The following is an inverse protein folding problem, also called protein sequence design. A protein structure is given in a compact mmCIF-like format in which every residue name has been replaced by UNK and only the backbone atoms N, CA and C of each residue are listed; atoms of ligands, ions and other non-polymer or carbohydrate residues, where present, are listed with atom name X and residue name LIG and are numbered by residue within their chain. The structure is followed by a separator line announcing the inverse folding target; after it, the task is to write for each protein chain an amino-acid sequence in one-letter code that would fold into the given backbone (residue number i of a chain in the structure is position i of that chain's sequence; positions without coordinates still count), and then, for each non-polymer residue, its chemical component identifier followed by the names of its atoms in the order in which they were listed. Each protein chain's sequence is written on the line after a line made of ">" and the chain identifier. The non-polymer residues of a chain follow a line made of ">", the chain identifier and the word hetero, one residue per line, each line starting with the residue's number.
data_IF_885760646571
#
_entry.id   IF_885760646571
#
_cell.length_a   1.000
_cell.length_b   1.000
_cell.length_c   1.000
_cell.angle_alpha   90.00
_cell.angle_beta   90.00
_cell.angle_gamma   90.00
#
_symmetry.space_group_name_H-M   'P 1'
#
loop_
_entity.id
_entity.type
_entity.pdbx_description
1 polymer ?
#
# COMPACT_ATOMS: atom_id res chain seq x y z
N UNK A 1 -13.45 3.24 8.49
CA UNK A 1 -12.34 2.78 9.39
C UNK A 1 -12.48 3.98 9.85
N UNK A 2 -12.15 5.06 10.05
CA UNK A 2 -12.00 6.34 10.48
C UNK A 2 -13.11 6.37 11.49
N UNK A 3 -14.51 6.46 10.80
CA UNK A 3 -15.66 6.67 11.92
C UNK A 3 -15.94 5.95 12.78
N UNK A 4 -15.25 4.97 12.47
CA UNK A 4 -15.35 3.13 13.82
C UNK A 4 -14.15 3.58 14.67
N UNK A 5 -13.15 3.94 14.66
CA UNK A 5 -11.96 4.48 15.64
C UNK A 5 -12.33 5.55 16.19
N UNK A 6 -13.51 6.80 15.89
CA UNK A 6 -13.74 7.92 16.18
C UNK A 6 -14.71 7.34 17.18
N UNK A 7 -15.82 6.58 16.74
CA UNK A 7 -16.65 6.31 17.93
C UNK A 7 -16.36 5.55 18.81
N UNK A 8 -15.55 4.66 18.80
CA UNK A 8 -14.76 4.08 19.88
C UNK A 8 -13.80 4.89 20.77
N UNK A 9 -13.11 5.65 20.22
CA UNK A 9 -12.67 7.00 21.00
C UNK A 9 -12.95 7.89 21.49
N UNK A 10 -14.03 8.38 21.37
CA UNK A 10 -14.66 9.35 21.41
C UNK A 10 -15.24 9.27 23.30
N UNK A 11 -15.77 7.96 23.45
CA UNK A 11 -16.55 7.69 24.68
C UNK A 11 -15.81 6.49 25.42
N UNK A 12 -14.92 6.97 26.79
CA UNK A 12 -14.77 5.75 28.00
C UNK A 12 -15.20 4.22 27.99
N UNK A 13 -16.68 4.64 28.01
CA UNK A 13 -17.65 3.61 28.06
C UNK A 13 -17.68 2.70 26.24
N UNK A 14 -17.39 3.67 25.71
CA UNK A 14 -17.63 2.36 24.20
C UNK A 14 -16.24 2.00 24.28
N UNK A 15 -15.17 2.81 24.39
CA UNK A 15 -13.83 2.15 24.09
C UNK A 15 -13.61 1.21 25.37
N UNK A 16 -14.27 0.94 26.25
CA UNK A 16 -14.16 0.14 27.55
C UNK A 16 -14.59 -1.17 26.63
N UNK A 17 -15.89 -0.55 26.40
CA UNK A 17 -16.45 -2.40 25.62
C UNK A 17 -15.80 -3.01 24.33
N UNK A 18 -14.88 -2.19 23.69
CA UNK A 18 -14.16 -2.81 22.99
C UNK A 18 -13.14 -3.23 23.11
N UNK A 19 -12.29 -2.67 24.04
CA UNK A 19 -10.73 -3.68 24.94
C UNK A 19 -11.53 -4.62 25.81
N UNK A 20 -12.48 -5.20 25.84
CA UNK A 20 -12.99 -6.45 26.41
C UNK A 20 -12.97 -7.09 25.56
N UNK A 21 -13.21 -6.92 23.88
CA UNK A 21 -13.66 -8.21 22.81
C UNK A 21 -12.11 -7.74 22.44
N UNK A 22 -11.36 -7.38 22.22
CA UNK A 22 -10.00 -6.95 21.49
C UNK A 22 -8.50 -7.68 22.41
N UNK A 23 -8.98 -7.75 23.51
CA UNK A 23 -7.19 -7.95 24.79
C UNK A 23 -6.17 -6.90 24.30
N UNK A 24 -6.43 -6.26 24.05
CA UNK A 24 -5.12 -5.41 23.83
C UNK A 24 -6.06 -3.17 22.92
N UNK A 25 -4.52 -2.95 23.08
CA UNK A 25 -5.19 -1.09 22.87
C UNK A 25 -5.63 -1.09 21.24
N UNK A 26 -6.76 -0.47 20.72
CA UNK A 26 -7.48 -0.41 19.90
C UNK A 26 -6.45 0.74 18.61
N UNK A 27 -6.94 0.25 18.00
CA UNK A 27 -6.47 1.17 16.57
C UNK A 27 -6.14 2.96 16.32
N UNK A 28 -5.28 3.69 16.56
CA UNK A 28 -5.49 4.40 16.59
C UNK A 28 -4.51 5.28 14.99
N UNK A 29 -6.09 6.04 14.39
CA UNK A 29 -5.00 6.11 13.17
C UNK A 29 -4.18 7.53 13.80
N UNK A 30 -2.98 7.25 12.79
CA UNK A 30 -1.78 8.44 12.90
C UNK A 30 -1.94 8.81 11.40
N UNK A 31 -2.14 10.01 11.35
CA UNK A 31 -2.65 11.17 9.95
C UNK A 31 -0.99 11.10 9.53
N UNK A 32 -0.30 11.25 10.56
CA UNK A 32 1.41 11.71 10.06
C UNK A 32 2.68 10.69 10.00
N UNK A 33 2.10 9.68 10.17
CA UNK A 33 3.29 8.56 10.55
C UNK A 33 2.63 7.31 9.16
N UNK A 34 3.22 7.38 8.11
CA UNK A 34 2.81 6.55 6.88
C UNK A 34 2.59 5.39 7.45
N UNK A 35 3.73 4.60 8.02
CA UNK A 35 3.82 3.08 9.00
C UNK A 35 3.03 2.68 9.71
N UNK A 36 2.38 3.64 10.47
CA UNK A 36 1.06 3.40 11.75
C UNK A 36 -0.11 3.93 11.00
N UNK A 37 -0.35 4.42 10.02
CA UNK A 37 -1.29 4.60 9.07
C UNK A 37 -1.39 3.65 8.29
N UNK A 38 -0.35 2.42 7.75
CA UNK A 38 -0.53 1.35 6.82
C UNK A 38 -1.29 0.12 7.88
N UNK A 39 0.04 -0.05 9.24
CA UNK A 39 -0.52 -0.89 10.49
C UNK A 39 -1.85 -0.54 10.77
N UNK A 40 -2.18 0.21 10.88
CA UNK A 40 -3.70 0.81 11.63
C UNK A 40 -5.02 -0.01 10.76
N UNK A 41 -4.49 0.01 9.31
CA UNK A 41 -5.50 -0.79 8.77
C UNK A 41 -4.91 -1.93 8.62
N UNK A 42 -4.02 -3.09 8.69
CA UNK A 42 -3.54 -3.77 9.09
C UNK A 42 -4.35 -4.68 10.36
N UNK A 43 -4.10 -4.00 11.41
CA UNK A 43 -4.56 -4.20 12.57
C UNK A 43 -6.36 -4.12 12.72
N UNK A 44 -6.74 -2.86 11.86
CA UNK A 44 -8.53 -2.93 12.08
C UNK A 44 -9.23 -4.10 11.04
N UNK A 45 -8.48 -4.70 9.90
CA UNK A 45 -8.69 -5.65 9.28
C UNK A 45 -8.93 -7.14 10.23
N UNK A 46 -7.42 -7.12 10.87
CA UNK A 46 -7.39 -8.54 11.99
C UNK A 46 -8.53 -8.16 12.82
N UNK A 47 -9.19 -7.10 13.01
CA UNK A 47 -9.79 -7.18 14.73
C UNK A 47 -11.15 -7.06 14.02
N UNK A 48 -11.75 -7.37 12.64
CA UNK A 48 -13.04 -7.10 11.98
C UNK A 48 -13.95 -7.34 13.02
N UNK A 49 -13.59 -9.22 13.36
CA UNK A 49 -14.80 -9.65 14.29
C UNK A 49 -15.38 -9.26 15.66
N UNK A 50 -13.88 -8.52 16.16
CA UNK A 50 -14.30 -8.23 17.48
C UNK A 50 -14.45 -7.06 17.56
N UNK A 51 -14.41 -5.99 16.62
CA UNK A 51 -15.26 -4.54 16.27
C UNK A 51 -16.72 -4.58 16.10
N UNK A 52 -17.03 -5.53 15.44
CA UNK A 52 -18.65 -6.07 14.96
C UNK A 52 -19.43 -7.06 16.58
N UNK A 53 -18.75 -7.25 17.32
CA UNK A 53 -19.27 -7.63 18.48
C UNK A 53 -19.33 -6.92 19.51
N UNK A 54 -18.39 -5.97 19.38
CA UNK A 54 -18.34 -4.94 20.37
C UNK A 54 -19.82 -3.83 19.63
N UNK A 55 -19.45 -3.46 18.39
CA UNK A 55 -20.70 -2.51 17.70
C UNK A 55 -22.40 -3.10 18.25
N UNK A 56 -22.00 -4.53 18.16
CA UNK A 56 -23.24 -4.85 18.39
C UNK A 56 -23.83 -5.30 20.14
N UNK A 57 -22.83 -5.10 20.95
CA UNK A 57 -23.32 -4.75 22.05
C UNK A 57 -23.76 -3.58 22.06
N UNK A 58 -23.51 -2.13 22.07
CA UNK A 58 -23.53 -0.60 21.95
C UNK A 58 -24.88 -0.49 21.11
N UNK A 59 -25.27 -1.40 20.41
CA UNK A 59 -26.73 -1.24 19.48
C UNK A 59 -27.56 -1.48 20.20
N UNK A 60 -27.48 -2.69 21.36
CA UNK A 60 -28.55 -2.35 22.33
C UNK A 60 -28.23 -2.22 23.52
N UNK A 61 -27.54 -0.96 23.46
CA UNK A 61 -27.92 -0.04 25.16
C UNK A 61 -29.21 0.94 24.71
N UNK A 62 -29.61 1.70 25.66
CA UNK A 62 -30.45 2.14 26.58
C UNK A 62 -30.18 4.07 25.70
N UNK A 63 -29.05 4.10 25.59
CA UNK A 63 -28.28 5.55 24.97
C UNK A 63 -28.55 5.31 23.18
N UNK A 64 -29.55 5.84 22.71
CA UNK A 64 -30.37 5.82 21.65
C UNK A 64 -29.50 6.25 20.74
N UNK A 65 -29.06 7.36 20.31
CA UNK A 65 -27.56 7.96 20.17
C UNK A 65 -26.68 6.75 19.94
N UNK A 66 -25.45 6.59 21.25
CA UNK A 66 -24.80 5.22 20.93
C UNK A 66 -25.34 4.00 20.09
N UNK A 67 -26.50 3.94 20.39
CA UNK A 67 -27.08 2.69 19.73
C UNK A 67 -27.55 2.97 18.01
N UNK A 68 -28.22 3.56 17.70
CA UNK A 68 -28.51 3.84 16.15
C UNK A 68 -27.19 4.14 15.28
N UNK A 69 -26.30 5.29 15.82
CA UNK A 69 -24.92 5.40 15.26
C UNK A 69 -24.13 3.99 15.06
N UNK A 70 -24.19 2.64 16.19
CA UNK A 70 -23.64 1.60 16.01
C UNK A 70 -24.44 0.84 15.09
N UNK A 71 -25.47 1.03 14.96
CA UNK A 71 -26.34 -0.01 13.72
C UNK A 71 -25.92 0.98 12.73
N UNK A 72 -25.57 2.10 12.27
CA UNK A 72 -25.14 2.32 11.20
C UNK A 72 -23.93 1.90 10.76
N UNK A 73 -23.11 2.10 11.81
CA UNK A 73 -21.40 1.29 11.43
C UNK A 73 -21.36 0.05 11.45
N UNK A 74 -22.27 -1.19 11.60
CA UNK A 74 -22.78 -2.44 11.46
C UNK A 74 -23.05 -2.45 10.13
N UNK A 75 -23.93 -1.57 9.78
CA UNK A 75 -24.53 -2.10 8.68
C UNK A 75 -23.19 -1.39 7.18
N UNK A 76 -22.90 -0.35 7.68
CA UNK A 76 -21.41 0.13 6.71
C UNK A 76 -20.26 -1.03 6.82
N UNK A 77 -19.74 -1.84 7.97
CA UNK A 77 -18.94 -2.74 8.01
C UNK A 77 -19.10 -3.90 7.44
N UNK A 78 -20.79 -4.44 7.59
CA UNK A 78 -21.44 -5.45 6.63
C UNK A 78 -21.78 -5.24 5.30
N UNK A 79 -21.21 -4.48 4.47
CA UNK A 79 -21.04 -4.64 3.16
C UNK A 79 -19.91 -5.25 2.48
N UNK A 80 -20.34 -5.84 1.35
CA UNK A 80 -19.32 -6.86 0.66
C UNK A 80 -17.93 -6.07 -0.38
N UNK A 81 -18.66 -4.48 -0.42
CA UNK A 81 -17.83 -3.67 -0.92
C UNK A 81 -17.07 -3.64 -0.16
N UNK A 82 -16.91 -3.50 1.18
CA UNK A 82 -16.72 -2.59 2.20
C UNK A 82 -15.09 -3.95 2.56
N UNK A 83 -15.99 -4.88 2.78
CA UNK A 83 -14.69 -6.01 3.30
C UNK A 83 -13.94 -6.50 2.44
N UNK A 84 -14.55 -6.88 0.93
CA UNK A 84 -13.28 -7.13 -0.23
C UNK A 84 -12.49 -5.71 -0.63
N UNK A 85 -12.75 -4.21 -0.31
CA UNK A 85 -12.10 -3.55 -0.17
C UNK A 85 -11.04 -3.47 0.91
N UNK A 86 -11.08 -3.79 2.08
CA UNK A 86 -10.01 -3.62 3.09
C UNK A 86 -9.16 -4.64 2.89
N UNK A 87 -9.79 -5.76 3.13
CA UNK A 87 -9.31 -7.03 2.43
C UNK A 87 -7.67 -6.82 1.47
N UNK A 88 -9.06 -6.24 -0.04
CA UNK A 88 -7.81 -6.20 -1.16
C UNK A 88 -6.88 -5.10 -0.60
N UNK A 89 -7.01 -4.44 0.12
CA UNK A 89 -6.03 -2.89 0.52
C UNK A 89 -4.83 -3.32 1.40
N UNK A 90 -5.53 -4.33 2.40
CA UNK A 90 -4.42 -5.00 3.24
C UNK A 90 -3.51 -5.62 2.62
N UNK A 91 -4.14 -6.72 1.78
CA UNK A 91 -3.02 -7.55 0.67
C UNK A 91 -1.85 -6.35 -0.14
N UNK A 92 -2.41 -5.37 -0.01
CA UNK A 92 -1.30 -4.23 -1.11
C UNK A 92 -0.48 -3.30 -0.17
N UNK A 93 -1.16 -3.58 1.07
CA UNK A 93 -0.30 -2.44 1.90
C UNK A 93 0.81 -3.20 3.30
N UNK A 94 0.18 -4.58 2.81
CA UNK A 94 1.51 -5.38 3.47
C UNK A 94 2.78 -5.55 2.99
N UNK A 95 2.71 -6.07 1.38
CA UNK A 95 4.06 -5.95 0.44
C UNK A 95 4.59 -4.38 0.94
N UNK A 96 3.82 -3.18 0.71
CA UNK A 96 4.39 -1.81 1.40
C UNK A 96 4.77 -1.80 2.12
N UNK A 97 4.12 -2.43 3.34
CA UNK A 97 4.50 -2.09 4.53
C UNK A 97 6.13 -2.57 5.01
N UNK A 98 6.60 -4.02 4.72
CA UNK A 98 7.69 -4.39 5.16
C UNK A 98 8.64 -3.62 4.20
N UNK A 99 8.69 -2.78 3.30
CA UNK A 99 9.52 -2.09 2.53
C UNK A 99 9.43 -0.51 3.41
N UNK A 100 8.66 -0.01 3.15
CA UNK A 100 8.21 0.99 4.13
C UNK A 100 9.50 1.26 5.42
N UNK A 101 9.29 0.16 6.06
CA UNK A 101 10.20 -0.46 7.83
C UNK A 101 11.76 -0.58 7.11
N UNK A 102 12.16 -1.13 6.20
CA UNK A 102 13.59 -1.36 5.14
C UNK A 102 13.98 0.18 4.78
N UNK A 103 13.19 0.95 4.41
CA UNK A 103 13.28 2.17 3.63
C UNK A 103 13.81 2.85 4.73
N UNK A 104 12.88 3.11 5.69
CA UNK A 104 13.02 4.11 7.15
C UNK A 104 14.16 3.34 8.03
N UNK A 105 15.25 2.23 7.40
CA UNK A 105 16.38 1.87 8.73
C UNK A 105 17.12 2.70 8.22
N UNK A 106 18.09 2.87 9.55
CA UNK A 106 19.14 4.27 9.92
C UNK A 106 20.74 3.85 9.12
N UNK A 107 20.77 2.55 8.25
CA UNK A 107 21.33 1.98 7.54
C UNK A 107 21.65 1.78 6.42
N UNK A 108 20.57 2.20 5.44
CA UNK A 108 20.09 1.82 4.05
C UNK A 108 20.80 3.10 3.12
N UNK A 109 21.61 2.87 2.13
CA UNK A 109 22.12 3.14 1.42
C UNK A 109 21.21 3.88 0.17
N UNK A 110 21.12 4.57 -0.76
CA UNK A 110 20.32 5.33 -1.31
C UNK A 110 20.35 4.20 -2.66
N UNK A 111 21.21 3.42 -2.99
CA UNK A 111 21.08 2.23 -4.10
C UNK A 111 20.15 0.98 -3.43
N UNK A 112 20.86 0.60 -2.17
CA UNK A 112 20.01 -0.22 -1.60
C UNK A 112 18.06 -0.06 -1.46
N UNK A 113 18.57 1.27 -1.26
CA UNK A 113 16.72 1.53 -1.29
C UNK A 113 16.23 1.44 -2.59
N UNK A 114 16.76 1.98 -3.52
CA UNK A 114 16.18 2.26 -5.10
C UNK A 114 15.98 1.12 -5.73
N UNK A 115 16.99 -0.34 -5.04
CA UNK A 115 16.15 -1.61 -5.79
C UNK A 115 15.56 -2.07 -5.16
N UNK A 116 15.38 -2.20 -3.44
CA UNK A 116 13.92 -2.38 -2.83
C UNK A 116 12.80 -1.84 -2.94
N UNK A 117 12.90 -0.69 -3.59
CA UNK A 117 11.73 0.24 -4.16
C UNK A 117 11.37 -0.73 -5.65
N UNK A 118 12.47 -0.82 -6.46
CA UNK A 118 11.94 -1.40 -7.59
C UNK A 118 11.42 -3.16 -7.72
N UNK A 119 12.02 -3.89 -6.73
CA UNK A 119 11.68 -4.81 -6.07
C UNK A 119 10.36 -5.24 -5.99
N UNK A 120 9.82 -4.10 -5.23
CA UNK A 120 8.19 -3.49 -4.34
C UNK A 120 7.51 -3.59 -6.20
N UNK A 121 8.04 -2.97 -7.00
CA UNK A 121 7.07 -2.26 -8.71
C UNK A 121 6.51 -3.65 -8.72
N UNK A 122 8.09 -4.54 -8.91
CA UNK A 122 7.76 -6.33 -9.56
C UNK A 122 6.96 -6.89 -9.33
N UNK A 123 6.91 -6.56 -7.78
CA UNK A 123 6.30 -7.71 -6.95
C UNK A 123 4.54 -7.28 -7.49
N UNK A 124 4.48 -6.28 -7.69
CA UNK A 124 3.40 -5.49 -7.48
C UNK A 124 2.85 -6.19 -9.20
N UNK A 125 3.33 -5.51 -10.26
CA UNK A 125 3.05 -5.83 -11.25
C UNK A 125 2.69 -7.88 -11.37
N UNK A 126 3.84 -8.35 -10.84
CA UNK A 126 3.51 -9.46 -11.12
C UNK A 126 2.01 -10.00 -10.33
N UNK A 127 1.55 -9.29 -9.33
CA UNK A 127 0.44 -9.49 -8.46
C UNK A 127 -0.33 -9.69 -9.49
N UNK A 128 -0.42 -7.91 -10.21
CA UNK A 128 -0.90 -7.49 -11.45
C UNK A 128 -1.49 -8.60 -12.49
N UNK A 129 -0.47 -9.22 -12.70
CA UNK A 129 -0.33 -10.16 -13.56
C UNK A 129 -1.08 -11.64 -13.49
N UNK A 130 -0.51 -12.06 -12.24
CA UNK A 130 -1.09 -13.34 -11.44
C UNK A 130 -2.80 -13.00 -10.71
N UNK A 131 -3.61 -11.98 -11.12
CA UNK A 131 -4.26 -11.20 -10.43
C UNK A 131 -5.67 -12.39 -10.34
N UNK A 132 -6.03 -12.97 -11.01
CA UNK A 132 -6.80 -14.27 -10.75
C UNK A 132 -6.37 -15.48 -9.17
N UNK A 133 -5.03 -15.29 -9.25
CA UNK A 133 -4.72 -16.45 -8.24
C UNK A 133 -4.67 -16.07 -7.16
N UNK A 134 -4.22 -14.76 -6.90
CA UNK A 134 -3.54 -13.64 -5.91
C UNK A 134 -5.37 -13.23 -5.65
N UNK A 135 -6.41 -12.97 -6.23
CA UNK A 135 -7.44 -12.57 -5.63
C UNK A 135 -8.51 -13.84 -5.87
N UNK A 136 -8.41 -14.35 -5.56
CA UNK A 136 -9.01 -15.91 -5.33
C UNK A 136 -9.05 -16.19 -4.24
N UNK A 137 -7.18 -16.35 -3.77
CA UNK A 137 -7.28 -16.22 -2.36
C UNK A 137 -7.58 -15.17 -1.18
N UNK A 138 -7.48 -13.87 -1.63
CA UNK A 138 -8.87 -12.82 -0.79
C UNK A 138 -9.98 -12.81 -0.33
N UNK A 139 -10.51 -13.63 -1.29
CA UNK A 139 -11.86 -13.92 -2.20
C UNK A 139 -12.48 -15.07 -0.87
N UNK A 140 -11.38 -15.86 -1.24
CA UNK A 140 -12.13 -16.90 -0.23
C UNK A 140 -11.97 -16.55 1.55
N UNK A 141 -10.92 -15.90 1.66
CA UNK A 141 -10.73 -15.23 3.31
C UNK A 141 -11.63 -14.05 3.21
N UNK A 142 -12.52 -13.25 2.59
CA UNK A 142 -13.55 -12.57 2.45
C UNK A 142 -14.74 -13.27 2.69
N UNK A 143 -14.49 -14.57 2.29
CA UNK A 143 -15.90 -15.13 2.15
C UNK A 143 -15.96 -16.15 3.61
N UNK A 144 -15.15 -16.05 3.90
CA UNK A 144 -14.65 -17.09 5.18
C UNK A 144 -15.25 -15.98 6.37
N UNK A 145 -14.94 -14.71 6.31
CA UNK A 145 -15.09 -13.63 7.38
C UNK A 145 -16.94 -12.76 7.05
N UNK A 146 -17.34 -13.34 5.91
CA UNK A 146 -18.70 -13.03 5.69
C UNK A 146 -19.60 -13.41 6.14
N UNK A 147 -19.42 -15.24 6.24
CA UNK A 147 -20.29 -16.63 6.60
C UNK A 147 -20.03 -16.26 8.29
N UNK A 148 -18.86 -15.59 9.05
CA UNK A 148 -19.08 -15.16 10.79
C UNK A 148 -19.64 -14.58 10.97
N UNK A 149 -19.72 -12.85 10.12
CA UNK A 149 -20.75 -11.63 10.18
C UNK A 149 -22.13 -12.57 9.74
N UNK A 150 -22.76 -13.16 8.76
CA UNK A 150 -24.10 -13.07 8.34
C UNK A 150 -24.19 -12.53 7.64
N UNK A 151 -23.35 -11.69 6.65
CA UNK A 151 -23.09 -11.42 5.24
C UNK A 151 -23.53 -12.21 4.32
N UNK A 152 -24.66 -11.79 3.51
CA UNK A 152 -24.90 -12.44 2.38
C UNK A 152 -23.72 -11.50 1.00
N UNK A 153 -23.28 -12.72 0.20
CA UNK A 153 -22.37 -12.45 -0.72
C UNK A 153 -23.22 -12.01 -1.83
N UNK A 154 -23.44 -10.43 -2.38
CA UNK A 154 -24.52 -10.31 -3.37
C UNK A 154 -23.57 -9.39 -4.08
N UNK A 155 -24.05 -9.20 -5.86
CA UNK A 155 -23.40 -8.61 -6.45
C UNK A 155 -23.98 -6.93 -6.16
N UNK A 156 -23.41 -5.73 -6.25
CA UNK A 156 -24.20 -4.45 -5.97
C UNK A 156 -25.25 -4.33 -7.28
N UNK A 157 -26.14 -3.93 -6.93
CA UNK A 157 -27.34 -3.24 -7.94
C UNK A 157 -26.44 -2.62 -9.25
N UNK A 158 -27.01 -3.31 -10.52
CA UNK A 158 -26.02 -2.00 -11.94
C UNK A 158 -26.74 -1.22 -12.20
N UNK A 159 -26.48 -0.18 -12.62
CA UNK A 159 -26.87 0.76 -12.98
C UNK A 159 -27.09 0.90 -14.75
N UNK A 160 -28.35 0.11 -15.26
CA UNK A 160 -28.37 0.15 -17.04
C UNK A 160 -27.46 1.43 -17.63
N UNK A 161 -27.69 2.01 -16.87
CA UNK A 161 -27.00 3.86 -17.85
C UNK A 161 -25.85 4.12 -17.15
N UNK A 162 -24.60 4.05 -16.83
CA UNK A 162 -23.38 4.71 -16.51
C UNK A 162 -22.93 5.36 -17.35
N UNK A 163 -22.28 6.89 -17.47
CA UNK A 163 -21.95 7.89 -18.01
C UNK A 163 -20.19 7.69 -17.89
N UNK A 164 -19.72 7.40 -16.52
CA UNK A 164 -18.26 7.57 -16.27
C UNK A 164 -17.37 6.55 -16.07
N UNK A 165 -17.98 5.18 -16.22
CA UNK A 165 -17.14 4.13 -15.99
C UNK A 165 -17.87 2.97 -17.09
N UNK A 166 -17.75 2.00 -18.08
CA UNK A 166 -18.49 0.88 -18.11
C UNK A 166 -18.55 -0.21 -17.10
N UNK A 167 -19.59 -0.68 -16.93
CA UNK A 167 -20.12 -1.74 -16.03
C UNK A 167 -19.27 -3.16 -16.65
N UNK A 168 -18.78 -3.81 -16.25
CA UNK A 168 -17.75 -4.89 -16.69
C UNK A 168 -19.21 -5.68 -17.21
N UNK A 169 -19.17 -6.41 -18.86
CA UNK A 169 -20.47 -7.02 -19.25
C UNK A 169 -19.84 -8.51 -19.03
N UNK A 170 -21.11 -9.00 -18.73
CA UNK A 170 -21.37 -10.27 -18.97
C UNK A 170 -20.79 -11.02 -17.50
N UNK A 171 -20.58 -10.30 -16.37
CA UNK A 171 -20.03 -10.95 -15.09
C UNK A 171 -21.19 -11.77 -14.23
N UNK A 172 -21.52 -12.94 -14.15
CA UNK A 172 -22.40 -13.58 -14.09
C UNK A 172 -21.78 -14.06 -12.16
N UNK A 173 -20.86 -13.90 -12.12
CA UNK A 173 -20.13 -14.51 -10.79
C UNK A 173 -19.75 -12.95 -9.79
N UNK A 174 -19.59 -12.96 -8.83
CA UNK A 174 -19.28 -12.29 -7.71
C UNK A 174 -18.02 -11.92 -7.62
N UNK A 175 -17.39 -12.81 -7.86
CA UNK A 175 -15.34 -13.04 -7.38
C UNK A 175 -14.70 -11.95 -8.70
N UNK A 176 -15.44 -12.29 -9.57
CA UNK A 176 -14.83 -11.88 -10.88
C UNK A 176 -15.17 -10.19 -10.93
N UNK A 177 -16.71 -10.40 -10.49
CA UNK A 177 -16.81 -8.33 -10.59
C UNK A 177 -16.03 -7.92 -9.64
N UNK A 178 -15.76 -8.48 -8.27
CA UNK A 178 -15.59 -7.43 -7.62
C UNK A 178 -13.47 -7.64 -7.61
N UNK A 179 -12.91 -8.15 -8.54
CA UNK A 179 -11.56 -8.33 -9.07
C UNK A 179 -11.56 -7.30 -9.88
N UNK A 180 -12.39 -7.04 -10.64
CA UNK A 180 -12.41 -5.91 -12.10
C UNK A 180 -12.44 -4.30 -11.14
N UNK A 181 -13.55 -4.86 -10.46
CA UNK A 181 -14.32 -3.65 -9.82
C UNK A 181 -13.05 -2.82 -8.85
N UNK A 182 -12.44 -3.70 -8.05
CA UNK A 182 -11.95 -2.92 -7.13
C UNK A 182 -10.30 -3.20 -6.97
N UNK A 183 -9.85 -5.04 -6.74
CA UNK A 183 -8.51 -5.28 -6.58
C UNK A 183 -7.52 -4.90 -7.87
N UNK A 184 -8.18 -4.78 -9.27
CA UNK A 184 -7.79 -4.39 -10.42
C UNK A 184 -7.25 -3.21 -10.33
N UNK A 185 -8.23 -1.75 -10.03
CA UNK A 185 -7.51 -0.81 -9.86
C UNK A 185 -7.10 -0.02 -8.78
N UNK A 186 -7.06 -0.84 -7.96
CA UNK A 186 -6.22 -0.46 -6.41
C UNK A 186 -4.70 -0.71 -7.07
N UNK A 187 -4.62 -2.49 -7.56
CA UNK A 187 -3.08 -2.23 -8.19
C UNK A 187 -2.54 -1.77 -8.88
N UNK A 188 -3.45 -1.43 -9.82
CA UNK A 188 -3.03 -0.30 -11.31
C UNK A 188 -2.62 0.73 -10.79
N UNK A 189 -3.35 1.74 -9.86
CA UNK A 189 -3.28 2.96 -9.25
C UNK A 189 -1.76 2.82 -8.51
N UNK A 190 -1.95 1.88 -7.22
CA UNK A 190 -0.67 1.66 -6.60
C UNK A 190 0.58 1.99 -7.38
N UNK A 191 1.05 1.01 -8.10
CA UNK A 191 1.58 0.77 -9.26
C UNK A 191 1.83 2.24 -10.15
N UNK A 192 0.92 2.81 -10.70
CA UNK A 192 1.33 3.86 -11.11
C UNK A 192 1.62 4.88 -9.94
N UNK A 193 1.41 5.30 -9.06
CA UNK A 193 2.00 5.93 -8.27
C UNK A 193 3.56 5.46 -7.93
N UNK A 194 3.70 4.78 -7.85
CA UNK A 194 5.22 4.18 -7.25
C UNK A 194 5.82 4.55 -8.43
N UNK A 195 5.91 3.93 -9.38
CA UNK A 195 6.80 4.35 -10.72
C UNK A 195 6.50 6.10 -10.58
N UNK A 196 5.53 6.68 -10.55
CA UNK A 196 5.49 8.22 -10.84
C UNK A 196 6.27 8.97 -10.17
N UNK A 197 6.63 8.38 -8.83
CA UNK A 197 7.29 8.77 -7.45
C UNK A 197 8.73 8.56 -7.61
N UNK A 198 9.22 6.94 -7.97
CA UNK A 198 10.50 6.55 -7.80
C UNK A 198 11.42 6.52 -8.89
N UNK A 199 10.47 6.35 -10.58
CA UNK A 199 10.87 5.71 -11.68
C UNK A 199 10.63 6.78 -12.35
N UNK A 200 10.87 7.93 -12.23
CA UNK A 200 10.80 9.52 -12.62
C UNK A 200 12.25 9.66 -13.26
N UNK A 201 12.45 10.34 -14.55
CA UNK A 201 13.99 10.40 -15.19
C UNK A 201 14.96 10.92 -14.21
N UNK A 202 14.64 12.64 -13.60
CA UNK A 202 14.62 12.96 -12.58
C UNK A 202 15.69 12.21 -11.37
N UNK A 203 15.03 11.49 -10.88
CA UNK A 203 15.16 10.29 -9.68
C UNK A 203 15.80 9.29 -10.42
N UNK A 204 16.05 8.36 -11.34
CA UNK A 204 17.15 8.01 -11.66
C UNK A 204 18.12 7.92 -12.06
N UNK A 205 18.25 9.38 -12.91
CA UNK A 205 19.93 10.09 -13.03
C UNK A 205 20.28 10.67 -11.56
N UNK A 206 19.63 11.10 -10.86
CA UNK A 206 20.01 11.25 -9.35
C UNK A 206 20.58 10.62 -8.87
N UNK A 207 20.00 9.31 -8.78
CA UNK A 207 20.56 8.23 -7.94
C UNK A 207 21.53 7.29 -8.47
N UNK A 208 21.48 7.15 -9.67
CA UNK A 208 22.46 6.75 -10.42
C UNK A 208 24.14 7.91 -10.58
N UNK A 209 23.71 9.02 -10.15
CA UNK A 209 25.09 9.95 -10.69
C UNK A 209 25.30 9.98 -9.03
N UNK A 210 24.40 10.42 -8.22
CA UNK A 210 25.13 10.38 -6.61
C UNK A 210 25.97 8.93 -6.23
N UNK A 211 25.66 7.84 -7.06
CA UNK A 211 26.17 6.53 -6.94
C UNK A 211 27.57 6.88 -6.86
N UNK A 212 27.66 7.56 -8.62
CA UNK A 212 28.77 7.16 -9.32
C UNK A 212 30.23 7.92 -8.30
N UNK A 213 29.89 9.08 -7.22
CA UNK A 213 30.73 9.31 -6.50
C UNK A 213 31.18 8.43 -5.04
N UNK A 214 30.26 7.22 -5.09
CA UNK A 214 30.47 6.61 -4.19
C UNK A 214 31.76 5.54 -4.37
N UNK A 215 32.75 5.31 -3.90
CA UNK A 215 34.06 4.36 -4.26
C UNK A 215 33.47 3.19 -3.95
N UNK A 216 32.67 2.32 -2.93
CA UNK A 216 32.51 1.45 -2.97
C UNK A 216 31.41 0.89 -4.25
N UNK A 217 30.70 1.80 -5.08
CA UNK A 217 29.83 1.36 -5.48
C UNK A 217 30.79 1.35 -7.08
N UNK A 218 32.04 2.67 -7.06
CA UNK A 218 32.51 2.12 -8.34
C UNK A 218 33.25 1.61 -9.31
N UNK A 219 33.71 0.42 -7.91
CA UNK A 219 34.65 -1.19 -8.14
C UNK A 219 33.20 -1.86 -8.81
N UNK A 220 32.00 -1.69 -8.61
CA UNK A 220 31.02 -2.92 -8.96
C UNK A 220 30.84 -2.25 -10.47
N UNK A 221 30.95 -0.63 -10.91
CA UNK A 221 30.05 -0.55 -12.01
C UNK A 221 31.57 0.09 -13.26
N UNK A 222 32.65 -0.39 -12.55
CA UNK A 222 33.69 -0.35 -13.79
C UNK A 222 34.00 -1.53 -14.61
N UNK A 223 33.53 -2.49 -13.91
CA UNK A 223 33.62 -3.91 -14.17
C UNK A 223 32.53 -4.07 -15.72
N UNK A 224 31.80 -3.38 -15.50
CA UNK A 224 30.77 -3.19 -16.81
C UNK A 224 30.68 -1.97 -17.75
N UNK A 225 31.39 -0.44 -17.12
CA UNK A 225 31.17 0.89 -17.62
C UNK A 225 32.51 1.33 -17.32
N UNK A 226 32.96 1.60 -19.11
CA UNK A 226 34.20 2.67 -19.14
C UNK A 226 34.15 4.17 -18.09
N UNK A 227 35.42 4.76 -18.07
CA UNK A 227 35.60 5.65 -17.02
C UNK A 227 34.86 6.82 -17.83
N UNK A 228 35.46 7.03 -19.88
CA UNK A 228 34.67 7.42 -20.27
C UNK A 228 32.95 8.33 -20.21
N UNK A 229 32.63 6.94 -20.15
CA UNK A 229 30.88 6.74 -20.01
C UNK A 229 30.16 7.74 -18.62
N UNK A 230 31.22 6.89 -17.74
CA UNK A 230 30.42 7.67 -16.18
C UNK A 230 31.08 9.25 -15.85
N UNK A 231 32.43 9.98 -16.91
CA UNK A 231 32.35 11.42 -16.64
C UNK A 231 31.32 12.00 -17.49
N UNK A 232 30.93 10.98 -18.81
CA UNK A 232 29.62 12.03 -19.64
C UNK A 232 28.20 12.10 -18.97
N UNK A 233 28.06 10.85 -17.99
CA UNK A 233 27.06 11.24 -17.28
C UNK A 233 26.87 11.88 -16.01
N UNK A 234 28.28 12.22 -15.10
CA UNK A 234 28.58 13.16 -14.38
C UNK A 234 28.25 14.76 -15.05
N UNK A 235 29.14 14.75 -16.28
CA UNK A 235 28.90 16.01 -16.89
C UNK A 235 27.51 16.57 -17.43
N UNK A 236 26.93 15.31 -17.86
CA UNK A 236 25.40 15.61 -18.72
C UNK A 236 24.84 15.91 -16.92
N UNK A 237 24.67 15.31 -16.43
CA UNK A 237 23.40 15.43 -14.94
C UNK A 237 24.05 16.52 -14.33
N UNK A 238 25.19 17.20 -14.52
CA UNK A 238 25.65 18.44 -14.10
C UNK A 238 26.40 19.46 -14.98
N UNK A 239 25.84 20.20 -15.47
CA UNK A 239 26.08 21.11 -16.29
C UNK A 239 27.48 22.11 -15.97
N UNK A 240 27.58 22.55 -14.66
CA UNK A 240 28.76 23.25 -13.91
C UNK A 240 29.80 22.42 -14.06
N UNK A 241 29.88 21.35 -14.16
CA UNK A 241 31.25 20.14 -14.09
C UNK A 241 31.85 20.17 -15.54
N UNK A 242 30.62 20.66 -16.74
CA UNK A 242 31.75 20.72 -18.20
C UNK A 242 32.82 21.66 -18.38
N UNK A 243 33.19 22.64 -17.20
CA UNK A 243 34.28 23.82 -17.16
C UNK A 243 35.50 22.87 -16.36
N UNK A 244 35.56 21.85 -16.25
CA UNK A 244 36.98 20.83 -15.41
C UNK A 244 37.32 20.00 -16.71
N UNK A 245 38.29 20.10 -16.91
CA UNK A 245 39.06 18.58 -17.73
C UNK A 245 38.77 17.70 -17.04
N UNK A 246 38.50 16.45 -18.34
CA UNK A 246 37.74 15.72 -18.17
C UNK A 246 39.29 14.10 -17.99
N UNK A 247 40.49 14.79 -18.22
CA UNK A 247 41.95 13.97 -17.95
C UNK A 247 41.64 13.88 -16.37
N UNK A 248 41.67 14.83 -15.64
CA UNK A 248 42.12 14.38 -14.30
C UNK A 248 41.19 13.91 -13.55
N UNK A 249 39.44 13.88 -13.61
CA UNK A 249 38.78 13.45 -13.22
C UNK A 249 38.44 11.59 -13.74
N UNK A 250 38.78 11.21 -15.14
CA UNK A 250 39.22 10.29 -15.29
C UNK A 250 40.31 9.33 -14.69
N UNK A 251 41.05 10.25 -14.52
CA UNK A 251 42.37 9.17 -13.72
C UNK A 251 41.95 9.09 -12.50
N UNK A 252 41.48 10.01 -11.93
CA UNK A 252 40.48 9.69 -10.11
C UNK A 252 40.52 8.77 -10.39
N UNK A 253 38.73 8.78 -11.20
CA UNK A 253 38.23 7.11 -11.41
C UNK A 253 39.00 6.16 -11.23
N UNK A 254 39.89 5.98 -12.43
CA UNK A 254 40.76 5.11 -12.85
C UNK A 254 41.50 4.35 -11.08
N UNK A 255 41.44 5.45 -10.79
CA UNK A 255 42.51 5.00 -8.90
C UNK A 255 41.57 4.29 -8.33
N UNK A 256 40.27 4.98 -8.74
CA UNK A 256 39.23 3.70 -7.38
C UNK A 256 38.70 2.48 -7.96
N UNK A 257 39.07 2.49 -9.81
CA UNK A 257 38.51 1.07 -9.67
C UNK A 257 39.38 -0.25 -9.57
#
# INVERSE_FOLDING_TARGET
>A
MQQVISFFNISAKRNFVLKKYLNRPFVKLCETQWVEMLDSVLQFKSSLTEIMKALTKVSNWEDTVSASKAKTLILSLCNCEFIISIFSLSSVLYIIYHTSKTLQGKSNDILSASNVVQDIVIVLEKNRFDCDIVFKNIYSECKSIMDQLDVELKLPRLNINQKNRPNPSNIDNCEDYYRIEIFIPLLDRIIEDLKRRFQGQDNQTLIQTLTYFIPKNLSIWSQNINSTNIVYAIKTSYPFLNEINDVPLKLEIDLWK
#
